data_IF_562591919881
#
_entry.id   IF_562591919881
#
_cell.length_a   1.000
_cell.length_b   1.000
_cell.length_c   1.000
_cell.angle_alpha   90.00
_cell.angle_beta   90.00
_cell.angle_gamma   90.00
#
_symmetry.space_group_name_H-M   'P 1'
#
loop_
_entity.id
_entity.type
_entity.pdbx_description
1 polymer ?
#
# COMPACT_ATOMS: atom_id res chain seq x y z
N UNK A 1 -10.54 27.79 3.45
CA UNK A 1 -11.14 28.55 2.74
C UNK A 1 -12.03 28.27 1.61
N UNK A 2 -11.16 27.75 0.76
CA UNK A 2 -12.43 27.18 -0.43
C UNK A 2 -13.29 26.39 -0.35
N UNK A 3 -13.11 25.58 0.76
CA UNK A 3 -13.74 24.69 0.74
C UNK A 3 -15.20 25.33 1.66
N UNK A 4 -15.24 26.50 1.82
CA UNK A 4 -16.63 26.98 2.60
C UNK A 4 -17.13 28.54 2.10
N UNK A 5 -16.50 28.36 1.19
CA UNK A 5 -16.69 29.15 -0.25
C UNK A 5 -17.49 29.03 -1.03
N UNK A 6 -18.97 29.54 -0.85
CA UNK A 6 -20.28 28.72 -1.85
C UNK A 6 -20.17 29.14 -3.27
N UNK A 7 -19.62 30.07 -4.01
CA UNK A 7 -18.78 30.18 -5.22
C UNK A 7 -17.83 29.64 -5.79
N UNK A 8 -17.04 28.62 -4.92
CA UNK A 8 -16.32 27.89 -5.66
C UNK A 8 -17.03 26.66 -5.79
N UNK A 9 -16.44 26.47 -7.48
CA UNK A 9 -17.17 24.98 -8.12
C UNK A 9 -16.37 23.77 -7.42
N UNK A 10 -16.93 22.71 -7.06
CA UNK A 10 -16.21 21.11 -7.35
C UNK A 10 -15.02 21.31 -8.02
N UNK A 11 -14.80 21.48 -9.19
CA UNK A 11 -13.40 21.37 -9.86
C UNK A 11 -12.23 22.35 -9.21
N UNK A 12 -12.93 23.49 -8.76
CA UNK A 12 -12.20 24.37 -8.43
C UNK A 12 -11.03 24.01 -6.50
N UNK A 13 -11.99 23.33 -6.35
CA UNK A 13 -11.58 23.11 -5.09
C UNK A 13 -10.32 21.78 -5.33
N UNK A 14 -11.12 20.87 -6.34
CA UNK A 14 -10.13 19.88 -6.57
C UNK A 14 -8.70 20.02 -7.63
N UNK A 15 -8.54 21.31 -8.40
CA UNK A 15 -7.87 21.69 -8.55
C UNK A 15 -6.70 22.42 -7.18
N UNK A 16 -7.09 23.16 -6.69
CA UNK A 16 -6.79 23.45 -5.88
C UNK A 16 -5.94 22.25 -4.69
N UNK A 17 -6.86 21.16 -4.62
CA UNK A 17 -6.05 20.47 -4.12
C UNK A 17 -5.00 19.37 -4.45
N UNK A 18 -5.11 19.48 -5.64
CA UNK A 18 -4.04 19.06 -6.69
C UNK A 18 -3.07 19.58 -6.62
N UNK A 19 -2.82 21.05 -6.88
CA UNK A 19 -2.06 21.76 -6.94
C UNK A 19 -0.91 21.95 -5.39
N UNK A 20 -1.89 22.56 -4.27
CA UNK A 20 -1.33 22.38 -2.94
C UNK A 20 -0.71 20.86 -2.67
N UNK A 21 -1.62 19.81 -2.65
CA UNK A 21 -1.04 18.78 -1.33
C UNK A 21 -0.80 17.66 -2.79
N UNK A 22 0.76 17.30 -3.31
CA UNK A 22 0.91 15.68 -3.68
C UNK A 22 0.72 14.58 -3.36
N UNK A 23 0.58 14.59 -1.65
CA UNK A 23 0.32 13.27 -0.56
C UNK A 23 -1.40 13.35 -1.40
N UNK A 24 -2.40 13.99 -0.92
CA UNK A 24 -3.57 14.36 -1.50
C UNK A 24 -4.01 13.97 -2.69
N UNK A 25 -3.20 14.50 -3.96
CA UNK A 25 -3.54 13.99 -4.82
C UNK A 25 -3.35 12.70 -5.33
N UNK A 26 -1.91 11.71 -4.82
CA UNK A 26 -1.74 11.05 -5.07
C UNK A 26 -2.78 9.61 -4.03
N UNK A 27 -2.94 10.02 -2.74
CA UNK A 27 -3.56 8.72 -1.52
C UNK A 27 -5.04 9.29 -1.62
N UNK A 28 -5.61 10.40 -2.16
CA UNK A 28 -6.77 10.71 -2.40
C UNK A 28 -7.21 11.65 -0.77
N UNK A 29 -8.51 11.95 -0.55
CA UNK A 29 -9.22 12.35 0.29
C UNK A 29 -10.71 12.30 0.25
N UNK A 30 -11.22 12.26 1.19
CA UNK A 30 -12.91 12.85 1.66
C UNK A 30 -12.66 14.21 1.86
N UNK A 31 -13.03 15.43 0.91
CA UNK A 31 -13.54 16.71 1.83
C UNK A 31 -14.55 16.67 2.13
N UNK A 32 -14.83 17.06 3.77
CA UNK A 32 -16.23 17.19 4.12
C UNK A 32 -16.46 18.93 5.23
N UNK A 33 -16.78 19.84 4.53
CA UNK A 33 -16.81 20.73 5.13
C UNK A 33 -18.17 21.12 4.60
N UNK A 34 -18.77 22.56 5.13
CA UNK A 34 -20.21 23.28 5.16
C UNK A 34 -21.37 22.37 3.89
N UNK A 35 -21.82 21.31 4.01
CA UNK A 35 -22.81 20.30 4.01
C UNK A 35 -21.80 19.94 2.37
N UNK A 36 -21.16 19.89 1.99
CA UNK A 36 -20.39 19.63 0.87
C UNK A 36 -19.42 18.29 1.04
N UNK A 37 -19.38 17.06 -0.04
CA UNK A 37 -19.07 15.79 0.53
C UNK A 37 -17.97 15.92 -1.32
N UNK A 38 -17.01 16.09 -0.48
CA UNK A 38 -16.03 16.30 -2.54
C UNK A 38 -15.28 14.81 -2.04
N UNK A 39 -14.98 13.78 -2.85
CA UNK A 39 -14.47 12.55 -2.45
C UNK A 39 -12.93 13.08 -3.78
N UNK A 40 -12.08 13.10 -3.81
CA UNK A 40 -10.87 12.53 -4.17
C UNK A 40 -10.45 11.04 -4.17
N UNK A 41 -10.45 10.03 -5.30
CA UNK A 41 -10.56 8.76 -5.02
C UNK A 41 -8.58 8.27 -5.02
N UNK A 42 -8.17 7.57 -4.04
CA UNK A 42 -6.57 7.59 -4.07
C UNK A 42 -6.27 7.07 -5.46
N UNK A 43 -4.68 7.05 -6.28
CA UNK A 43 -4.65 6.76 -7.21
C UNK A 43 -3.82 6.11 -7.06
N UNK A 44 -3.53 4.99 -5.50
CA UNK A 44 -2.60 3.52 -5.17
C UNK A 44 -3.83 3.06 -4.21
N UNK A 45 -4.45 1.75 -4.69
CA UNK A 45 -5.14 1.09 -4.08
C UNK A 45 -4.57 -0.03 -3.62
N UNK A 46 -4.50 -0.75 -2.39
CA UNK A 46 -3.93 -2.23 -1.63
C UNK A 46 -5.07 -3.36 -1.63
N UNK A 47 -5.13 -4.33 -2.06
CA UNK A 47 -5.88 -4.78 -1.27
C UNK A 47 -5.23 -5.25 0.02
N UNK A 48 -5.66 -6.07 0.47
CA UNK A 48 -6.02 -7.06 1.92
C UNK A 48 -4.61 -8.06 1.50
N UNK A 49 -3.41 -7.59 2.76
CA UNK A 49 -2.49 -8.45 2.87
C UNK A 49 -3.12 -9.84 3.26
N UNK A 50 -3.31 -11.03 2.54
CA UNK A 50 -3.29 -12.07 3.38
C UNK A 50 -2.26 -13.54 3.23
N UNK A 51 -2.87 -14.12 4.26
CA UNK A 51 -1.49 -15.63 4.30
C UNK A 51 -2.24 -16.26 3.34
N UNK A 52 -1.54 -17.00 2.42
CA UNK A 52 -1.68 -17.94 1.43
C UNK A 52 -2.20 -19.36 2.23
N UNK A 53 -3.45 -19.77 2.16
CA UNK A 53 -4.10 -20.92 2.59
C UNK A 53 -2.86 -22.11 2.83
N UNK A 54 -3.20 -22.62 3.69
CA UNK A 54 -1.90 -24.07 4.06
C UNK A 54 -0.76 -23.56 4.26
N UNK A 55 -0.30 -22.45 3.98
CA UNK A 55 1.33 -22.07 3.90
C UNK A 55 1.52 -21.14 4.79
N UNK A 56 0.63 -21.24 6.10
CA UNK A 56 0.82 -20.00 7.62
C UNK A 56 0.68 -21.33 8.39
N UNK A 57 2.05 -20.90 9.18
CA UNK A 57 2.27 -21.95 10.63
C UNK A 57 2.83 -20.74 11.02
N UNK A 58 1.81 -20.80 12.77
CA UNK A 58 1.83 -19.82 14.15
C UNK A 58 1.91 -20.66 15.18
N UNK A 59 3.44 -20.11 15.85
CA UNK A 59 3.78 -20.41 16.85
C UNK A 59 3.33 -20.15 18.59
N UNK A 60 3.01 -20.39 19.33
CA UNK A 60 2.77 -19.72 20.02
C UNK A 60 3.99 -19.76 21.37
N UNK A 61 4.98 -18.94 21.72
CA UNK A 61 5.65 -18.76 22.73
C UNK A 61 5.10 -17.90 23.97
N UNK A 62 5.72 -18.52 25.16
CA UNK A 62 5.21 -18.46 26.49
C UNK A 62 6.46 -17.48 26.58
N UNK A 63 5.51 -15.60 27.24
CA UNK A 63 6.91 -14.96 27.67
C UNK A 63 6.30 -14.55 28.90
N UNK A 64 7.06 -14.95 30.05
CA UNK A 64 7.29 -14.43 31.43
C UNK A 64 8.24 -13.24 31.30
N UNK A 65 7.14 -12.43 31.96
CA UNK A 65 8.14 -10.95 32.80
C UNK A 65 8.25 -11.27 34.01
N UNK A 66 9.83 -11.42 34.27
CA UNK A 66 10.15 -11.79 35.53
C UNK A 66 10.39 -10.60 36.62
N UNK A 67 9.73 -10.53 37.57
CA UNK A 67 9.54 -9.72 38.43
C UNK A 67 11.03 -9.85 39.16
N UNK A 68 11.84 -8.39 39.35
CA UNK A 68 13.36 -8.57 40.10
C UNK A 68 12.87 -9.21 41.65
N UNK A 69 14.13 -10.21 41.63
CA UNK A 69 14.28 -11.34 43.07
C UNK A 69 14.04 -9.80 44.27
N UNK A 70 14.01 -8.82 44.38
CA UNK A 70 13.70 -8.16 45.70
C UNK A 70 12.56 -7.80 46.22
N UNK A 71 11.32 -8.76 46.40
CA UNK A 71 10.38 -9.05 47.18
C UNK A 71 10.32 -9.06 48.58
N UNK A 72 11.12 -7.18 49.05
CA UNK A 72 10.86 -7.46 50.38
C UNK A 72 10.46 -5.93 50.51
N UNK A 73 9.10 -5.43 49.41
CA UNK A 73 9.08 -4.28 49.50
C UNK A 73 7.20 -4.40 49.32
N UNK A 74 6.34 -5.31 49.09
CA UNK A 74 5.40 -6.04 48.67
C UNK A 74 4.78 -6.79 49.99
N UNK A 75 4.05 -5.87 50.98
CA UNK A 75 3.53 -6.67 51.99
C UNK A 75 2.66 -5.23 52.53
N UNK A 76 2.40 -4.97 52.02
CA UNK A 76 0.06 -4.73 52.57
C UNK A 76 -0.78 -4.54 51.59
N UNK A 77 -1.96 -4.99 51.99
CA UNK A 77 -2.96 -6.57 51.78
C UNK A 77 -3.90 -5.67 51.23
N UNK A 78 -3.91 -4.19 50.48
CA UNK A 78 -4.54 -3.23 50.10
C UNK A 78 -4.34 -2.75 49.01
N UNK A 79 -3.50 -2.92 48.15
CA UNK A 79 -2.91 -2.17 46.77
C UNK A 79 -3.50 -3.50 46.11
N UNK A 80 -4.50 -2.63 44.81
CA UNK A 80 -4.40 -3.76 43.50
C UNK A 80 -3.56 -3.80 42.48
N UNK A 81 -2.33 -3.92 42.81
CA UNK A 81 -0.79 -3.92 42.09
C UNK A 81 -1.08 -5.50 41.63
N UNK A 82 -0.34 -5.53 40.94
CA UNK A 82 -0.14 -7.11 39.95
C UNK A 82 0.92 -7.39 40.72
N UNK A 83 0.75 -8.47 41.28
CA UNK A 83 2.09 -9.13 41.85
C UNK A 83 2.30 -10.72 41.41
N UNK A 84 1.05 -10.68 40.44
CA UNK A 84 1.03 -12.23 39.44
C UNK A 84 2.01 -12.16 38.59
N UNK A 85 2.85 -13.06 38.22
CA UNK A 85 3.76 -13.33 37.20
C UNK A 85 3.09 -13.34 35.82
N UNK A 86 2.84 -11.92 35.15
CA UNK A 86 1.72 -12.16 33.76
C UNK A 86 2.45 -13.11 33.07
N UNK A 87 1.60 -14.27 33.06
CA UNK A 87 2.21 -15.21 31.64
C UNK A 87 1.60 -14.63 30.20
N UNK A 88 2.51 -13.99 29.42
CA UNK A 88 1.80 -14.05 28.14
C UNK A 88 2.23 -15.03 26.77
N UNK A 89 1.50 -15.26 26.07
CA UNK A 89 1.45 -16.06 24.82
C UNK A 89 2.14 -15.14 23.81
N UNK A 90 2.99 -15.04 22.97
CA UNK A 90 3.20 -14.49 21.97
C UNK A 90 2.76 -15.45 20.88
N UNK A 91 2.52 -15.10 19.49
CA UNK A 91 2.53 -15.80 18.53
C UNK A 91 3.52 -15.44 17.67
N UNK A 92 4.84 -16.13 17.09
CA UNK A 92 5.39 -16.08 15.95
C UNK A 92 4.50 -16.36 14.93
N UNK A 93 4.36 -15.78 13.38
CA UNK A 93 3.52 -16.67 12.65
C UNK A 93 4.59 -16.30 11.23
N UNK A 94 4.97 -17.62 10.39
CA UNK A 94 5.61 -17.53 9.63
C UNK A 94 4.73 -18.19 8.11
N UNK A 95 4.72 -17.13 7.50
CA UNK A 95 3.53 -17.72 5.63
C UNK A 95 4.22 -16.77 4.92
N UNK A 96 3.84 -17.46 3.66
CA UNK A 96 3.61 -16.56 2.43
C UNK A 96 2.09 -15.59 2.50
N UNK A 97 2.80 -14.43 2.17
CA UNK A 97 1.75 -13.84 2.01
C UNK A 97 1.38 -12.80 0.67
N UNK A 98 0.14 -13.20 0.16
CA UNK A 98 -0.27 -12.53 -1.25
C UNK A 98 -0.79 -11.30 -0.67
N UNK A 99 0.28 -9.96 -1.44
CA UNK A 99 -0.72 -8.66 -1.57
C UNK A 99 -0.98 -8.24 -2.95
N UNK A 100 -2.05 -7.19 -3.12
CA UNK A 100 -2.29 -7.09 -4.35
C UNK A 100 -2.15 -5.31 -4.25
N UNK A 101 -1.43 -4.48 -5.51
CA UNK A 101 -1.47 -2.99 -5.16
C UNK A 101 -1.55 -2.61 -6.75
N UNK A 102 -2.56 -1.46 -6.84
CA UNK A 102 -3.02 -1.00 -8.58
C UNK A 102 -2.64 0.53 -8.20
N UNK A 103 -1.93 1.04 -9.27
CA UNK A 103 -1.55 2.30 -9.30
C UNK A 103 -2.01 3.18 -10.74
N UNK A 104 -3.16 3.93 -10.35
CA UNK A 104 -3.75 4.77 -11.49
C UNK A 104 -2.76 5.90 -12.12
N UNK A 105 -1.42 6.15 -13.01
CA UNK A 105 -0.53 6.79 -12.56
C UNK A 105 -0.77 7.81 -13.68
N UNK A 106 -1.94 7.68 -14.64
CA UNK A 106 -2.55 8.36 -15.67
C UNK A 106 -3.08 9.48 -14.94
N UNK A 107 -3.89 9.36 -13.62
CA UNK A 107 -4.70 10.10 -13.16
C UNK A 107 -3.79 10.86 -11.79
N UNK A 108 -2.71 10.75 -12.05
CA UNK A 108 -2.14 11.60 -10.85
C UNK A 108 -1.96 12.85 -11.53
N UNK A 109 -2.26 13.76 -10.84
CA UNK A 109 -2.41 15.17 -11.14
C UNK A 109 -3.72 15.86 -12.11
N UNK A 110 -4.12 14.79 -12.05
CA UNK A 110 -5.80 14.59 -12.89
C UNK A 110 -6.82 15.07 -12.07
N UNK A 111 -7.39 16.27 -12.59
CA UNK A 111 -8.74 16.82 -12.25
C UNK A 111 -9.61 15.62 -12.90
N UNK A 112 -10.61 14.89 -11.83
CA UNK A 112 -11.80 13.89 -12.62
C UNK A 112 -12.98 14.18 -13.30
N UNK A 113 -13.40 15.54 -12.51
CA UNK A 113 -14.23 16.54 -13.21
C UNK A 113 -13.89 16.72 -14.65
N UNK A 114 -12.99 17.65 -14.78
CA UNK A 114 -12.58 18.62 -15.68
C UNK A 114 -12.25 17.71 -16.94
N UNK A 115 -10.68 16.48 -16.44
CA UNK A 115 -9.97 15.53 -16.98
C UNK A 115 -8.83 16.43 -17.49
N UNK A 116 -8.63 17.67 -16.80
CA UNK A 116 -7.75 18.89 -17.42
C UNK A 116 -6.46 18.38 -15.93
N UNK A 117 -5.11 18.82 -16.57
CA UNK A 117 -4.37 18.80 -15.22
C UNK A 117 -4.02 20.47 -14.80
N UNK A 118 -4.00 20.73 -13.40
CA UNK A 118 -3.92 22.40 -13.01
C UNK A 118 -2.70 22.47 -12.75
N UNK A 119 -1.38 21.05 -12.88
CA UNK A 119 -0.14 20.86 -12.30
C UNK A 119 0.41 20.96 -13.98
N UNK A 120 2.07 21.26 -13.83
CA UNK A 120 2.55 21.04 -14.96
C UNK A 120 3.50 19.69 -14.87
N UNK A 121 2.90 19.16 -16.36
CA UNK A 121 3.54 17.84 -16.72
C UNK A 121 4.96 17.12 -15.92
N UNK A 122 5.89 18.11 -15.77
CA UNK A 122 7.04 18.50 -14.99
C UNK A 122 6.73 17.88 -13.20
N UNK A 123 5.60 18.45 -12.66
CA UNK A 123 5.64 18.46 -11.49
C UNK A 123 4.80 17.12 -11.18
N UNK A 124 3.84 16.77 -12.68
CA UNK A 124 3.14 15.42 -12.41
C UNK A 124 4.09 13.75 -12.48
N UNK A 125 5.15 14.15 -13.03
CA UNK A 125 6.30 13.27 -13.38
C UNK A 125 6.82 13.07 -12.03
N UNK A 126 7.37 14.18 -11.28
CA UNK A 126 7.93 13.71 -10.14
C UNK A 126 6.92 13.43 -8.95
N UNK A 127 5.96 13.38 -9.00
CA UNK A 127 4.99 12.71 -7.98
C UNK A 127 4.68 11.40 -8.37
N UNK A 128 4.60 11.24 -10.04
CA UNK A 128 4.24 9.79 -10.59
C UNK A 128 5.82 8.73 -9.64
N UNK A 129 6.82 9.68 -9.90
CA UNK A 129 7.89 8.78 -9.61
C UNK A 129 7.97 8.54 -8.03
N UNK A 130 8.05 9.66 -7.63
CA UNK A 130 7.44 9.86 -5.88
C UNK A 130 6.83 8.79 -5.49
N UNK A 131 5.51 8.67 -6.20
CA UNK A 131 4.82 7.23 -6.02
C UNK A 131 5.21 5.72 -6.09
N UNK A 132 5.97 5.42 -7.17
CA UNK A 132 6.65 4.52 -7.30
C UNK A 132 7.64 3.93 -6.86
N UNK A 133 8.36 5.10 -6.09
CA UNK A 133 9.66 4.58 -4.97
C UNK A 133 8.88 4.22 -3.54
N UNK A 134 8.12 4.83 -3.38
CA UNK A 134 7.39 4.90 -2.04
C UNK A 134 6.55 3.69 -1.79
N UNK A 135 6.37 3.01 -3.01
CA UNK A 135 5.68 1.64 -3.05
C UNK A 135 7.06 0.71 -2.83
N UNK A 136 7.55 0.48 -3.25
CA UNK A 136 8.78 -0.22 -3.08
C UNK A 136 9.26 0.08 -1.95
N UNK A 137 9.14 0.79 -1.40
CA UNK A 137 9.80 1.65 -0.24
C UNK A 137 9.27 0.66 0.90
N UNK A 138 7.51 0.83 0.68
CA UNK A 138 6.80 0.06 1.97
C UNK A 138 7.38 -1.48 1.85
N UNK A 139 7.15 -1.57 0.71
CA UNK A 139 7.90 -3.18 0.56
C UNK A 139 8.93 -3.92 1.38
N UNK A 140 10.03 -3.10 0.74
CA UNK A 140 11.91 -3.09 1.92
C UNK A 140 11.63 -2.84 3.18
N UNK A 141 10.33 -1.82 3.80
CA UNK A 141 10.48 -1.74 5.35
C UNK A 141 8.95 -2.04 5.64
N UNK A 142 8.26 -3.25 5.47
CA UNK A 142 7.01 -3.28 6.12
C UNK A 142 6.86 -2.51 7.59
N UNK A 143 5.73 -1.54 7.82
CA UNK A 143 5.30 -1.02 8.93
C UNK A 143 4.06 -1.58 9.69
N UNK A 144 3.93 -1.96 10.68
CA UNK A 144 3.18 -2.66 11.37
C UNK A 144 3.08 -3.05 12.84
N UNK A 145 1.91 -3.30 13.49
CA UNK A 145 1.81 -3.33 15.32
C UNK A 145 2.99 -4.12 15.53
N UNK A 146 3.43 -4.01 16.81
CA UNK A 146 4.51 -5.06 17.35
C UNK A 146 6.21 -4.86 16.89
N UNK A 147 6.30 -4.16 15.75
CA UNK A 147 7.07 -3.64 15.39
C UNK A 147 8.74 -4.21 15.67
N UNK A 148 8.73 -3.17 17.26
CA UNK A 148 9.68 -2.97 17.81
C UNK A 148 10.15 -4.14 19.19
N UNK A 149 9.51 -5.49 19.06
CA UNK A 149 9.88 -6.42 19.17
C UNK A 149 9.34 -7.58 18.18
N UNK A 150 9.41 -7.56 16.91
CA UNK A 150 8.81 -8.74 16.39
C UNK A 150 9.06 -8.00 14.31
N UNK A 151 10.24 -7.58 14.52
CA UNK A 151 10.23 -6.85 12.69
C UNK A 151 10.22 -8.12 12.20
N UNK A 152 9.30 -8.22 10.84
CA UNK A 152 9.30 -9.56 10.04
C UNK A 152 10.10 -9.52 9.60
N UNK A 153 10.80 -10.82 9.24
CA UNK A 153 12.09 -11.09 8.55
C UNK A 153 11.31 -11.22 6.80
N UNK A 154 11.70 -10.28 5.94
CA UNK A 154 11.33 -10.91 4.29
C UNK A 154 11.92 -11.42 3.95
N UNK A 155 11.76 -13.16 4.06
CA UNK A 155 12.56 -14.02 3.63
C UNK A 155 12.80 -14.19 1.49
N UNK A 156 11.77 -13.98 1.13
CA UNK A 156 11.57 -13.99 -0.13
C UNK A 156 10.09 -12.99 -0.96
N UNK A 157 10.61 -12.78 -2.34
CA UNK A 157 9.58 -11.96 -2.76
C UNK A 157 9.66 -12.11 -4.26
N UNK A 158 8.26 -12.47 -4.39
CA UNK A 158 7.49 -12.83 -6.07
C UNK A 158 6.24 -12.72 -6.38
N UNK A 159 6.14 -12.49 -7.63
CA UNK A 159 4.77 -12.05 -8.10
C UNK A 159 5.19 -11.51 -9.90
N UNK A 160 3.94 -10.75 -10.31
CA UNK A 160 4.06 -10.03 -11.56
C UNK A 160 3.43 -8.56 -11.67
N UNK A 161 3.94 -7.79 -12.53
CA UNK A 161 3.86 -6.61 -12.64
C UNK A 161 2.55 -6.40 -14.00
N UNK A 162 2.25 -5.25 -13.98
CA UNK A 162 1.18 -5.91 -15.24
C UNK A 162 1.08 -4.03 -15.13
N UNK A 163 2.07 -3.78 -16.63
CA UNK A 163 1.65 -2.04 -17.31
C UNK A 163 0.27 -2.21 -18.02
N UNK A 164 0.36 -0.72 -18.66
CA UNK A 164 -1.20 -0.72 -19.78
C UNK A 164 -0.64 0.44 -19.70
N UNK A 165 -0.25 0.81 -21.16
CA UNK A 165 -0.50 2.25 -22.32
C UNK A 165 -1.82 2.58 -23.07
N UNK A 166 -3.03 1.95 -22.91
CA UNK A 166 -4.12 1.49 -23.14
C UNK A 166 -5.12 2.40 -21.87
N UNK A 167 -6.47 2.35 -23.00
CA UNK A 167 -7.84 2.17 -22.02
C UNK A 167 -8.42 1.07 -21.17
N UNK A 168 -7.63 0.08 -21.54
CA UNK A 168 -7.92 -1.16 -20.94
C UNK A 168 -6.82 -1.26 -19.55
N UNK A 169 -7.45 -1.58 -18.78
CA UNK A 169 -6.72 -1.98 -17.33
C UNK A 169 -5.82 -2.67 -17.23
N UNK A 170 -4.89 -2.93 -16.61
CA UNK A 170 -3.76 -3.88 -16.33
C UNK A 170 -4.55 -4.71 -15.07
N UNK A 171 -4.89 -6.44 -15.62
CA UNK A 171 -5.48 -6.82 -14.87
C UNK A 171 -5.26 -7.40 -13.51
N UNK A 172 -5.66 -7.39 -12.18
CA UNK A 172 -5.24 -7.78 -11.44
C UNK A 172 -5.91 -9.43 -11.66
N UNK A 173 -4.17 -10.28 -11.16
CA UNK A 173 -4.69 -11.67 -11.01
C UNK A 173 -4.51 -11.79 -9.46
N UNK A 174 -4.94 -13.11 -8.73
CA UNK A 174 -4.55 -13.07 -7.05
C UNK A 174 -3.75 -13.84 -6.97
N UNK A 175 -2.86 -13.64 -6.34
CA UNK A 175 -1.64 -14.39 -5.90
C UNK A 175 -1.77 -16.05 -4.58
N UNK A 176 -2.77 -15.60 -4.69
CA UNK A 176 -3.42 -16.86 -3.58
C UNK A 176 -3.80 -18.18 -4.30
N UNK A 177 -4.17 -17.92 -5.72
CA UNK A 177 -3.86 -19.60 -6.79
C UNK A 177 -2.28 -19.60 -7.15
N UNK A 178 -1.78 -20.56 -7.31
CA UNK A 178 -0.54 -21.38 -7.37
C UNK A 178 -0.63 -20.90 -9.06
N UNK A 179 -1.08 -20.75 -9.77
CA UNK A 179 -1.26 -20.93 -11.21
C UNK A 179 -1.50 -19.02 -11.57
N UNK A 180 -1.35 -18.37 -11.43
CA UNK A 180 -1.69 -16.71 -10.98
C UNK A 180 -0.69 -15.97 -12.02
N UNK A 181 0.90 -16.68 -12.44
CA UNK A 181 1.65 -15.93 -13.75
C UNK A 181 0.89 -16.58 -14.65
N UNK A 182 1.11 -18.01 -14.98
CA UNK A 182 0.23 -18.56 -16.42
C UNK A 182 -1.14 -17.87 -16.36
N UNK A 183 -2.27 -17.40 -15.58
CA UNK A 183 -3.12 -17.00 -15.64
C UNK A 183 -2.94 -15.37 -16.01
N UNK A 184 -2.33 -14.58 -15.65
CA UNK A 184 -1.79 -13.31 -15.73
C UNK A 184 -1.32 -13.28 -17.15
N UNK A 185 -0.30 -14.04 -17.87
CA UNK A 185 -0.12 -13.88 -19.02
C UNK A 185 -0.86 -14.51 -20.19
N UNK A 186 -2.33 -15.35 -19.59
CA UNK A 186 -3.14 -15.42 -20.90
C UNK A 186 -4.18 -14.55 -21.11
N UNK A 187 -4.13 -13.83 -19.64
CA UNK A 187 -4.99 -12.70 -19.76
C UNK A 187 -4.31 -11.38 -20.66
N UNK A 188 -2.83 -10.98 -20.16
CA UNK A 188 -2.32 -9.90 -20.84
C UNK A 188 -2.62 -10.05 -22.19
N UNK A 189 -2.36 -11.86 -22.89
CA UNK A 189 -2.09 -11.66 -24.36
C UNK A 189 -3.88 -12.02 -24.85
N UNK A 190 -4.90 -12.06 -23.89
CA UNK A 190 -6.61 -11.83 -24.71
C UNK A 190 -6.73 -10.42 -24.92
N UNK A 191 -6.31 -9.86 -23.25
CA UNK A 191 -6.34 -8.08 -23.60
C UNK A 191 -5.88 -7.48 -24.75
N UNK A 192 -4.55 -8.03 -24.70
CA UNK A 192 -3.80 -7.32 -26.41
C UNK A 192 -4.41 -7.38 -27.62
N UNK A 193 -5.24 -8.88 -27.48
CA UNK A 193 -5.66 -9.02 -28.80
C UNK A 193 -7.04 -8.41 -29.02
N UNK A 194 -7.81 -7.62 -27.78
CA UNK A 194 -8.83 -6.83 -27.38
C UNK A 194 -8.88 -5.60 -28.08
N UNK A 195 -7.14 -4.93 -28.35
CA UNK A 195 -6.94 -3.89 -28.47
C UNK A 195 -6.25 -2.78 -27.58
N UNK A 196 -5.65 -4.06 -26.63
CA UNK A 196 -5.25 -3.19 -25.20
C UNK A 196 -3.41 -3.40 -25.41
N UNK A 197 -3.04 -2.61 -24.89
CA UNK A 197 -1.21 -2.04 -24.72
C UNK A 197 -0.47 -2.75 -23.39
N UNK A 198 -0.80 -4.00 -22.76
CA UNK A 198 -0.47 -4.60 -21.64
C UNK A 198 0.51 -4.97 -22.01
N UNK A 199 1.86 -4.83 -21.08
CA UNK A 199 3.01 -5.96 -20.52
C UNK A 199 2.75 -6.15 -19.46
N UNK A 200 3.34 -7.21 -19.63
CA UNK A 200 3.73 -8.13 -17.70
C UNK A 200 4.96 -8.57 -17.58
N UNK A 201 5.34 -8.38 -16.61
CA UNK A 201 6.99 -8.69 -15.83
C UNK A 201 7.24 -9.51 -14.98
N UNK A 202 7.70 -10.28 -15.07
CA UNK A 202 7.63 -11.34 -13.95
C UNK A 202 8.58 -10.72 -12.85
N UNK A 203 8.50 -10.83 -11.46
CA UNK A 203 9.28 -10.71 -10.35
C UNK A 203 9.67 -11.93 -9.64
N UNK A 204 11.23 -12.03 -9.24
CA UNK A 204 11.53 -13.27 -8.71
C UNK A 204 11.96 -13.04 -7.33
N UNK A 205 12.81 -10.96 -7.29
CA UNK A 205 13.15 -10.64 -6.06
C UNK A 205 12.82 -9.56 -5.99
N UNK A 206 12.66 -8.88 -4.58
CA UNK A 206 12.45 -7.60 -4.15
C UNK A 206 13.42 -6.53 -5.49
N UNK A 207 14.47 -7.06 -5.78
CA UNK A 207 16.13 -6.50 -6.38
C UNK A 207 14.83 -6.03 -7.52
N UNK A 208 14.76 -7.28 -8.43
CA UNK A 208 13.68 -7.01 -9.77
C UNK A 208 12.64 -6.25 -9.49
N UNK A 209 11.93 -5.93 -8.75
CA UNK A 209 10.98 -5.32 -8.56
C UNK A 209 11.41 -3.69 -8.39
N UNK A 210 12.58 -3.23 -7.63
CA UNK A 210 13.32 -2.44 -7.64
C UNK A 210 13.66 -2.00 -8.80
N UNK A 211 14.60 -2.91 -10.26
CA UNK A 211 14.81 -2.53 -10.73
C UNK A 211 13.97 -2.06 -11.74
N UNK A 212 12.90 -2.62 -12.13
CA UNK A 212 12.10 -2.55 -12.73
C UNK A 212 11.13 -1.09 -12.39
N UNK A 213 10.89 -0.64 -11.38
CA UNK A 213 10.31 0.64 -11.04
C UNK A 213 11.92 1.89 -10.90
N UNK A 214 12.97 1.36 -10.95
CA UNK A 214 14.23 2.58 -11.11
C UNK A 214 14.15 2.72 -12.92
N UNK A 215 13.89 1.48 -13.90
CA UNK A 215 13.75 1.91 -15.32
C UNK A 215 12.95 2.99 -15.55
N UNK A 216 11.31 2.57 -15.11
CA UNK A 216 10.14 3.87 -15.29
C UNK A 216 10.17 4.66 -14.78
N UNK A 217 10.63 4.58 -13.78
CA UNK A 217 11.32 6.38 -13.43
C UNK A 217 12.64 7.24 -14.15
N UNK A 218 12.85 6.50 -14.69
CA UNK A 218 14.03 7.74 -15.73
C UNK A 218 13.44 7.16 -16.69
N UNK A 219 12.28 6.63 -17.20
CA UNK A 219 11.97 7.16 -18.15
C UNK A 219 10.86 8.15 -18.59
N UNK A 220 10.39 8.55 -17.45
CA UNK A 220 9.67 9.88 -16.69
C UNK A 220 10.70 10.96 -16.74
N UNK A 221 11.97 10.60 -16.75
CA UNK A 221 12.82 12.19 -16.94
C UNK A 221 13.16 12.91 -17.79
#
# INVERSE_FOLDING_TARGET
AMLTDESSTNADIIDHVIETCSLTDVHGILMTATRRMLPRKSRIEFGWVVAVPEVSQTEHFIHVKYAVENATRYRHADDPTNEGQALFHRPASSAEYAFLAHIEVDKIGLNDLTLESPISEKARQVRVAAALRAMVQTLMHPYGAGRSQQAPHVAGFRGVVITSDSRIPAATVSPLEDDYREQAEKIVAQMNRLGGKLKLEQVDTLADLAELVADEVEALA
#
